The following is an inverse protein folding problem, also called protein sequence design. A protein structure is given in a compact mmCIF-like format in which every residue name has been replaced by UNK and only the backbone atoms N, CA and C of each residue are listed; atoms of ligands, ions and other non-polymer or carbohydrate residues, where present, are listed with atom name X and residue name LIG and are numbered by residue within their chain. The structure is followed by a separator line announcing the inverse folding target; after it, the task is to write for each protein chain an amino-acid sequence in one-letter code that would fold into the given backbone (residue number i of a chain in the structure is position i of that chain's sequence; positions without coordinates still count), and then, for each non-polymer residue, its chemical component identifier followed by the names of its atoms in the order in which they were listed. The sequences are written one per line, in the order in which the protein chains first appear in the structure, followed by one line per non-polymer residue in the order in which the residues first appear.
data_IF_961479708566
#
_entry.id   IF_961479708566
#
_cell.length_a   1.000
_cell.length_b   1.000
_cell.length_c   1.000
_cell.angle_alpha   90.00
_cell.angle_beta   90.00
_cell.angle_gamma   90.00
#
_symmetry.space_group_name_H-M   'P 1'
#
loop_
_entity.id
_entity.type
_entity.pdbx_description
1 polymer ?
#
# COMPACT_ATOMS: atom_id res chain seq x y z
N UNK A 1 6.21 25.32 7.86
CA UNK A 1 6.62 24.09 6.65
C UNK A 1 6.02 23.36 6.34
N UNK A 2 5.63 22.86 5.26
CA UNK A 2 4.12 21.97 5.25
C UNK A 2 4.10 20.52 5.57
N UNK A 3 3.57 19.96 5.61
CA UNK A 3 3.34 18.50 6.39
C UNK A 3 3.12 17.63 5.19
N UNK A 4 4.15 16.87 5.08
CA UNK A 4 4.02 15.85 4.18
C UNK A 4 3.48 14.77 4.29
N UNK A 5 2.10 14.31 3.40
CA UNK A 5 1.21 13.41 4.08
C UNK A 5 1.02 12.12 3.12
N UNK A 6 1.42 10.78 3.44
CA UNK A 6 1.49 9.67 2.39
C UNK A 6 -0.38 9.07 1.94
N UNK A 7 -0.66 9.07 1.10
CA UNK A 7 -1.55 8.27 0.58
C UNK A 7 -1.84 6.74 1.08
N UNK A 8 -2.95 6.56 1.81
CA UNK A 8 -3.29 5.49 2.65
C UNK A 8 -4.18 4.23 1.65
N UNK A 9 -3.99 4.49 0.27
CA UNK A 9 -4.52 3.73 -0.59
C UNK A 9 -3.45 3.25 -1.55
N UNK A 10 -3.08 4.53 -2.47
CA UNK A 10 -1.73 4.21 -3.39
C UNK A 10 -0.27 4.48 -2.84
N UNK A 11 0.16 4.73 -1.96
CA UNK A 11 1.35 4.94 -1.37
C UNK A 11 1.78 6.31 -2.04
N UNK A 12 1.06 7.07 -2.62
CA UNK A 12 2.08 8.61 -2.99
C UNK A 12 1.99 9.48 -2.30
N UNK A 13 2.89 10.42 -2.75
CA UNK A 13 2.62 11.48 -1.60
C UNK A 13 1.67 12.91 -2.04
N UNK A 14 0.70 13.55 -1.41
CA UNK A 14 0.28 14.12 -1.36
C UNK A 14 0.46 15.48 -0.74
N UNK A 15 -0.04 15.91 -2.42
CA UNK A 15 0.41 17.68 -2.16
C UNK A 15 -0.08 18.53 -0.92
N UNK A 16 0.54 19.49 -0.39
CA UNK A 16 0.48 20.06 0.93
C UNK A 16 -1.13 20.64 0.57
N UNK A 17 -2.08 20.96 1.38
CA UNK A 17 -3.41 21.32 0.65
C UNK A 17 -4.20 20.70 -0.28
N UNK A 18 -3.78 19.73 -0.75
CA UNK A 18 -4.77 18.85 -1.50
C UNK A 18 -4.99 17.86 -0.84
N UNK A 19 -5.68 16.86 -1.49
CA UNK A 19 -6.91 15.36 -0.47
C UNK A 19 -7.43 15.54 0.12
N UNK A 20 -7.99 14.33 1.13
CA UNK A 20 -8.88 14.31 1.88
C UNK A 20 -8.49 13.50 3.33
N UNK A 21 -8.78 13.57 4.35
CA UNK A 21 -8.75 13.30 5.36
C UNK A 21 -10.18 12.42 5.77
N UNK A 22 -9.77 11.42 6.41
CA UNK A 22 -11.17 10.57 6.59
C UNK A 22 -10.85 9.94 7.95
N UNK A 23 -11.63 10.04 8.84
CA UNK A 23 -11.38 9.50 9.87
C UNK A 23 -12.34 8.75 10.47
N UNK A 24 -12.25 6.90 10.16
CA UNK A 24 -12.90 5.79 10.94
C UNK A 24 -13.31 6.43 12.10
N UNK A 25 -14.89 5.11 12.41
CA UNK A 25 -15.34 5.03 13.76
C UNK A 25 -13.94 4.37 14.63
N UNK A 26 -13.15 3.56 14.61
CA UNK A 26 -12.14 3.46 15.39
C UNK A 26 -11.18 4.61 16.15
N UNK A 27 -10.70 5.53 15.08
CA UNK A 27 -10.27 6.58 15.52
C UNK A 27 -9.17 6.95 14.31
N UNK A 28 -8.80 5.78 13.56
CA UNK A 28 -8.15 5.58 12.46
C UNK A 28 -8.24 6.45 11.76
N UNK A 29 -6.67 7.49 10.73
CA UNK A 29 -6.65 8.06 10.34
C UNK A 29 -6.51 7.98 8.80
N UNK A 30 -7.21 7.87 8.02
CA UNK A 30 -7.10 7.36 6.91
C UNK A 30 -6.87 8.62 5.37
N UNK A 31 -5.48 9.25 4.82
CA UNK A 31 -5.28 10.15 3.89
C UNK A 31 -5.48 9.63 2.57
N UNK A 32 -6.15 10.44 1.49
CA UNK A 32 -7.00 10.29 0.41
C UNK A 32 -5.65 11.31 -0.71
N UNK A 33 -5.23 10.84 -1.54
CA UNK A 33 -4.70 11.70 -2.51
C UNK A 33 -5.97 12.24 -3.98
N UNK A 34 -6.71 11.74 -3.75
CA UNK A 34 -7.78 11.50 -4.91
C UNK A 34 -9.32 10.72 -4.35
N UNK A 35 -10.62 11.04 -4.94
CA UNK A 35 -11.28 10.84 -5.16
C UNK A 35 -12.02 9.38 -5.76
N UNK A 36 -10.70 9.02 -6.92
CA UNK A 36 -10.41 7.50 -6.85
C UNK A 36 -10.06 6.48 -6.23
N UNK A 37 -9.00 6.93 -4.96
CA UNK A 37 -8.70 6.50 -3.72
C UNK A 37 -9.36 6.18 -2.74
N UNK A 38 -10.30 7.23 -2.38
CA UNK A 38 -11.48 6.94 -1.43
C UNK A 38 -12.28 5.94 -1.97
N UNK A 39 -13.14 6.23 -3.17
CA UNK A 39 -14.09 5.19 -3.65
C UNK A 39 -13.51 3.90 -3.45
N UNK A 40 -12.33 3.33 -3.91
CA UNK A 40 -11.21 2.10 -4.33
C UNK A 40 -11.53 1.30 -2.53
N UNK A 41 -11.39 2.41 -1.44
CA UNK A 41 -10.52 1.82 -0.26
C UNK A 41 -12.29 1.48 0.47
N UNK A 42 -13.06 2.34 0.41
CA UNK A 42 -14.13 2.86 0.81
C UNK A 42 -15.70 2.30 0.66
N UNK A 43 -15.93 2.59 -0.71
CA UNK A 43 -17.14 2.42 -1.27
C UNK A 43 -16.87 0.28 -1.92
N UNK A 44 -16.16 0.47 -2.88
CA UNK A 44 -15.71 -0.96 -3.26
C UNK A 44 -14.78 -1.83 -1.71
N UNK A 45 -14.13 -1.82 -1.08
CA UNK A 45 -13.85 -2.17 0.27
C UNK A 45 -12.30 -2.85 -0.72
N UNK A 46 -12.03 -2.44 -1.88
CA UNK A 46 -10.75 -2.92 -2.21
C UNK A 46 -9.65 -3.00 -1.68
N UNK A 47 -8.64 -3.87 -1.34
CA UNK A 47 -7.34 -3.81 -0.30
C UNK A 47 -6.15 -3.57 -1.83
N UNK A 48 -5.57 -2.78 -1.33
CA UNK A 48 -4.50 -1.63 -1.81
C UNK A 48 -3.12 -2.96 -2.01
N UNK A 49 -3.08 -4.13 -1.71
CA UNK A 49 -2.14 -5.31 -1.64
C UNK A 49 -2.55 -5.85 -3.01
N UNK A 50 -4.15 -5.99 -3.31
CA UNK A 50 -4.33 -6.94 -4.30
C UNK A 50 -4.75 -5.56 -5.74
N UNK A 51 -4.68 -4.69 -5.72
CA UNK A 51 -4.81 -3.72 -6.88
C UNK A 51 -3.24 -3.01 -7.33
N UNK A 52 -3.12 -3.38 -8.90
CA UNK A 52 -1.66 -4.02 -9.46
C UNK A 52 -1.03 -2.78 -9.96
N UNK A 53 -1.89 -1.23 -9.56
CA UNK A 53 -0.97 -0.09 -9.56
C UNK A 53 -0.98 1.02 -8.49
N UNK A 54 -1.13 0.12 -7.24
CA UNK A 54 -1.01 0.98 -5.89
C UNK A 54 0.74 0.64 -5.55
N UNK A 55 1.11 1.63 -4.64
CA UNK A 55 3.00 1.25 -4.37
C UNK A 55 2.89 -0.33 -3.41
N UNK A 56 1.54 0.03 -2.77
CA UNK A 56 1.78 -1.31 -1.88
C UNK A 56 1.62 -2.40 -2.75
N UNK A 57 1.07 -2.88 -4.04
CA UNK A 57 0.89 -4.28 -4.77
C UNK A 57 2.69 -4.42 -5.31
N UNK A 58 2.71 -3.34 -5.53
CA UNK A 58 4.59 -3.55 -5.97
C UNK A 58 5.69 -4.40 -5.09
N UNK A 59 5.08 -3.75 -3.74
CA UNK A 59 6.28 -3.78 -2.91
C UNK A 59 5.86 -5.32 -1.72
N UNK A 60 4.69 -5.90 -2.21
CA UNK A 60 3.89 -7.05 -1.87
C UNK A 60 4.60 -8.17 -2.69
N UNK A 61 4.76 -7.58 -4.19
CA UNK A 61 5.14 -8.47 -5.11
C UNK A 61 6.40 -8.90 -4.70
N UNK A 62 7.56 -7.64 -4.53
CA UNK A 62 9.13 -7.66 -4.30
C UNK A 62 9.36 -8.78 -2.99
N UNK A 63 8.19 -8.91 -2.29
CA UNK A 63 8.41 -9.60 -0.77
C UNK A 63 8.39 -10.66 -0.85
N UNK A 64 7.06 -11.18 -1.96
CA UNK A 64 7.02 -12.61 -2.26
C UNK A 64 7.92 -13.06 -2.95
N UNK A 65 8.62 -12.21 -3.80
CA UNK A 65 9.63 -12.90 -4.82
C UNK A 65 10.94 -12.89 -4.14
N UNK A 66 11.02 -12.72 -3.22
CA UNK A 66 12.28 -12.57 -2.33
C UNK A 66 12.36 -13.79 -1.25
N UNK A 67 11.29 -13.59 -0.58
CA UNK A 67 10.98 -15.52 0.10
C UNK A 67 10.79 -16.19 -0.65
N UNK A 68 10.32 -16.09 -2.12
CA UNK A 68 10.63 -17.30 -3.31
C UNK A 68 12.06 -17.76 -3.39
N UNK A 69 13.06 -16.73 -3.71
CA UNK A 69 13.74 -16.77 -3.94
C UNK A 69 15.49 -17.57 -2.41
N UNK A 70 15.00 -16.56 -1.57
CA UNK A 70 15.21 -17.35 -0.33
C UNK A 70 14.78 -18.86 0.05
N UNK A 71 13.80 -19.47 -0.48
CA UNK A 71 13.51 -20.87 0.08
C UNK A 71 14.28 -21.52 -1.12
N UNK A 72 14.17 -21.04 -2.30
CA UNK A 72 15.39 -21.72 -3.44
C UNK A 72 16.88 -22.15 -3.18
N UNK A 73 17.54 -20.79 -2.59
CA UNK A 73 18.68 -21.38 -1.74
C UNK A 73 18.88 -21.86 -0.71
N UNK A 74 18.06 -22.14 0.17
CA UNK A 74 18.21 -23.38 1.34
C UNK A 74 17.73 -25.02 1.05
N UNK A 75 16.98 -24.67 0.09
CA UNK A 75 16.62 -26.42 -0.35
C UNK A 75 17.98 -26.89 -1.53
N UNK A 76 18.69 -26.19 -2.09
CA UNK A 76 19.55 -26.74 -2.56
C UNK A 76 21.10 -26.73 -1.80
N UNK A 77 20.94 -25.96 -0.32
CA UNK A 77 22.31 -26.23 0.67
C UNK A 77 21.72 -27.63 1.56
N UNK A 78 20.62 -28.02 1.76
CA UNK A 78 20.10 -28.90 2.69
C UNK A 78 19.86 -30.29 2.46
N UNK A 79 20.87 -30.49 0.75
CA UNK A 79 21.11 -31.83 0.23
C UNK A 79 22.10 -32.18 -0.25
N UNK A 80 23.59 -31.60 0.73
CA UNK A 80 24.64 -31.92 1.03
C UNK A 80 24.99 -32.50 2.31
#
# INVERSE_FOLDING_TARGET
MPVRRTCSFCGREIEPGTGKMYVRRDGSVLYFCSSKCQKNMLELGRDPKNVRWTNAFKEAKKVRLHVVRQVEQNTGNNQA
#
